data_IF_846146327885
#
_entry.id   IF_846146327885
#
_cell.length_a   1.000
_cell.length_b   1.000
_cell.length_c   1.000
_cell.angle_alpha   90.00
_cell.angle_beta   90.00
_cell.angle_gamma   90.00
#
_symmetry.space_group_name_H-M   'P 1'
#
loop_
_entity.id
_entity.type
_entity.pdbx_description
1 polymer ?
#
# COMPACT_ATOMS: atom_id res chain seq x y z
N UNK A 1 34.33 65.67 26.55
CA UNK A 1 34.18 64.32 27.19
C UNK A 1 33.22 64.14 27.29
N UNK A 2 31.93 63.61 26.53
CA UNK A 2 32.13 62.15 26.21
C UNK A 2 31.56 61.04 27.37
N UNK A 3 30.54 60.17 27.51
CA UNK A 3 30.34 59.61 26.48
C UNK A 3 28.83 59.42 26.91
N UNK A 4 27.68 59.16 25.81
CA UNK A 4 26.87 58.35 25.86
C UNK A 4 26.07 56.93 26.29
N UNK A 5 25.18 56.33 26.86
CA UNK A 5 24.29 55.26 26.70
C UNK A 5 23.16 55.17 28.01
N UNK A 6 22.03 54.65 27.61
CA UNK A 6 21.05 53.74 26.37
C UNK A 6 20.07 54.42 26.38
N UNK A 7 18.51 54.55 25.98
CA UNK A 7 17.18 54.86 26.05
C UNK A 7 17.28 53.01 26.01
N UNK A 8 15.93 52.18 26.71
CA UNK A 8 15.13 51.25 26.30
C UNK A 8 13.71 52.10 26.82
N UNK A 9 12.80 51.86 26.05
CA UNK A 9 11.43 52.32 25.79
C UNK A 9 10.65 50.29 26.34
N UNK A 10 9.80 50.20 26.91
CA UNK A 10 9.18 49.43 26.81
C UNK A 10 7.92 49.19 26.52
N UNK A 11 7.61 49.02 25.26
CA UNK A 11 6.46 48.70 24.95
C UNK A 11 5.34 47.71 24.76
N UNK A 12 4.46 47.65 25.98
CA UNK A 12 3.60 46.04 26.11
C UNK A 12 2.82 46.10 24.33
N UNK A 13 3.50 45.15 23.63
CA UNK A 13 3.03 44.73 22.42
C UNK A 13 1.95 43.50 22.73
N UNK A 14 0.24 44.11 23.11
CA UNK A 14 -0.64 43.03 22.91
C UNK A 14 -0.82 41.65 21.91
N UNK A 15 -0.12 40.94 21.73
CA UNK A 15 -0.27 39.86 21.29
C UNK A 15 -1.95 39.13 21.06
N UNK A 16 -2.39 39.18 20.47
CA UNK A 16 -4.16 38.99 19.87
C UNK A 16 -3.83 37.29 20.10
N UNK A 17 -4.79 37.00 20.70
CA UNK A 17 -5.01 35.61 21.29
C UNK A 17 -5.99 35.70 20.27
N UNK A 18 -5.88 34.46 18.56
CA UNK A 18 -6.55 34.29 17.93
C UNK A 18 -5.82 32.61 17.14
N UNK A 19 -6.14 31.45 17.87
CA UNK A 19 -5.83 30.33 17.32
C UNK A 19 -7.43 29.55 17.80
N UNK A 20 -8.54 29.73 18.01
CA UNK A 20 -9.51 28.70 17.58
C UNK A 20 -9.93 28.90 16.46
N UNK A 21 -9.25 27.28 16.01
CA UNK A 21 -9.73 26.91 14.59
C UNK A 21 -9.03 25.40 14.70
N UNK A 22 -10.17 24.72 14.73
CA UNK A 22 -9.77 22.97 14.48
C UNK A 22 -9.98 23.03 13.18
N UNK A 23 -9.06 22.86 12.24
CA UNK A 23 -8.54 22.12 11.11
C UNK A 23 -8.21 21.11 11.27
N UNK A 24 -9.14 20.05 11.06
CA UNK A 24 -8.92 18.72 10.41
C UNK A 24 -8.31 18.74 8.79
N UNK A 25 -7.28 19.88 9.23
CA UNK A 25 -6.51 19.95 7.56
C UNK A 25 -5.76 18.54 7.24
N UNK A 26 -6.38 17.80 6.12
CA UNK A 26 -6.00 16.71 5.58
C UNK A 26 -4.50 17.13 4.82
N UNK A 27 -2.99 16.41 5.09
CA UNK A 27 -2.06 16.67 4.93
C UNK A 27 -1.63 17.00 3.23
N UNK A 28 -1.19 18.66 3.20
CA UNK A 28 -0.93 19.24 1.76
C UNK A 28 -0.16 18.11 1.12
N UNK A 29 -0.61 18.00 -0.07
CA UNK A 29 -0.20 17.55 -1.40
C UNK A 29 1.62 17.95 -1.65
N UNK A 30 2.27 16.80 -1.53
CA UNK A 30 3.66 17.26 -1.53
C UNK A 30 4.05 17.08 -2.72
N UNK A 31 4.39 18.41 -3.36
CA UNK A 31 5.55 18.63 -4.43
C UNK A 31 6.64 18.80 -4.18
N UNK A 32 7.28 18.51 -5.17
CA UNK A 32 8.81 18.20 -4.94
C UNK A 32 9.54 18.66 -6.71
N UNK A 33 10.47 20.19 -6.09
CA UNK A 33 10.98 20.57 -7.19
C UNK A 33 11.78 20.05 -8.10
N UNK A 34 11.72 20.06 -9.42
CA UNK A 34 12.81 19.47 -10.39
C UNK A 34 12.11 17.80 -10.79
N UNK A 35 11.06 17.29 -9.89
CA UNK A 35 10.19 15.70 -9.99
C UNK A 35 9.26 15.79 -11.47
N UNK A 36 9.31 14.87 -12.15
CA UNK A 36 8.59 14.67 -12.96
C UNK A 36 7.11 14.41 -12.55
N UNK A 37 5.99 14.74 -13.25
CA UNK A 37 4.88 14.24 -12.63
C UNK A 37 4.48 13.27 -13.46
N UNK A 38 3.77 12.50 -12.55
CA UNK A 38 3.42 10.72 -12.70
C UNK A 38 1.76 10.99 -12.42
N UNK A 39 0.83 10.12 -13.45
CA UNK A 39 -0.38 10.16 -13.48
C UNK A 39 -0.56 9.27 -12.28
N UNK A 40 -1.40 8.75 -11.35
CA UNK A 40 -1.94 7.59 -10.83
C UNK A 40 -3.25 7.14 -11.96
N UNK A 41 -3.32 6.19 -11.19
CA UNK A 41 -4.23 5.20 -12.66
C UNK A 41 -5.80 5.46 -11.56
N UNK A 42 -7.12 5.15 -12.41
CA UNK A 42 -7.96 4.84 -12.44
C UNK A 42 -8.11 3.51 -11.45
N UNK A 43 -8.44 3.41 -10.11
CA UNK A 43 -8.78 2.12 -9.39
C UNK A 43 -9.99 1.35 -9.00
N UNK A 44 -9.58 0.25 -8.98
CA UNK A 44 -11.14 -0.71 -8.54
C UNK A 44 -10.51 -0.93 -6.66
N UNK A 45 -11.34 -0.66 -5.54
CA UNK A 45 -10.86 -1.03 -4.23
C UNK A 45 -11.35 -2.51 -4.09
N UNK A 46 -10.30 -3.38 -3.78
CA UNK A 46 -10.63 -4.90 -3.45
C UNK A 46 -10.81 -5.38 -1.76
N UNK A 47 -9.91 -4.33 -1.71
CA UNK A 47 -9.75 -4.48 0.37
C UNK A 47 -9.29 -3.28 1.13
N UNK A 48 -10.21 -2.95 1.99
CA UNK A 48 -9.67 -1.39 2.74
C UNK A 48 -10.08 -1.97 4.12
N UNK A 49 -9.53 -1.89 5.15
CA UNK A 49 -9.36 -2.18 6.11
C UNK A 49 -8.99 -1.32 7.43
N UNK A 50 -9.29 -0.78 8.60
CA UNK A 50 -8.89 0.38 9.46
C UNK A 50 -8.56 -0.93 10.94
N UNK A 51 -7.54 -0.96 11.65
CA UNK A 51 -7.54 -1.78 12.56
C UNK A 51 -6.47 -0.46 13.60
N UNK A 52 -7.05 -0.72 14.58
CA UNK A 52 -6.73 0.00 16.12
C UNK A 52 -6.37 -0.40 16.90
N UNK A 53 -6.02 -2.13 16.83
CA UNK A 53 -5.52 -2.76 17.95
C UNK A 53 -3.92 -3.13 18.19
N UNK A 54 -3.47 -1.87 17.78
CA UNK A 54 -2.04 -1.73 18.05
C UNK A 54 -1.78 -1.40 18.75
N UNK A 55 -0.04 -1.85 19.56
CA UNK A 55 0.04 -0.92 20.78
C UNK A 55 0.39 0.23 21.08
N UNK A 56 -0.10 1.08 21.88
CA UNK A 56 0.00 2.53 22.02
C UNK A 56 -1.15 3.12 21.37
N UNK A 57 -2.45 2.46 21.28
CA UNK A 57 -3.20 3.37 20.74
C UNK A 57 -3.50 3.60 19.25
N UNK A 58 -2.73 2.84 18.47
CA UNK A 58 -1.95 3.16 16.71
C UNK A 58 -2.92 2.57 16.22
N UNK A 59 -3.36 3.33 14.80
CA UNK A 59 -4.05 3.28 13.83
C UNK A 59 -3.25 2.69 12.12
N UNK A 60 -3.91 1.90 12.17
CA UNK A 60 -3.21 1.21 10.76
C UNK A 60 -4.61 1.44 9.70
N UNK A 61 -4.34 1.64 8.91
CA UNK A 61 -4.91 1.27 7.50
C UNK A 61 -4.73 0.19 6.25
N UNK A 62 -5.06 -0.71 6.09
CA UNK A 62 -4.64 -1.67 5.33
C UNK A 62 -5.68 -1.58 4.02
N UNK A 63 -4.91 -1.15 2.60
CA UNK A 63 -6.06 -1.09 1.44
C UNK A 63 -5.46 -1.82 0.49
N UNK A 64 -5.91 -2.53 -0.44
CA UNK A 64 -5.31 -3.24 -1.75
C UNK A 64 -6.53 -2.40 -2.77
N UNK A 65 -6.28 -1.96 -4.38
CA UNK A 65 -6.67 -1.58 -5.07
C UNK A 65 -6.12 -2.41 -6.41
N UNK A 66 -7.14 -2.58 -6.97
CA UNK A 66 -6.73 -3.14 -8.35
C UNK A 66 -6.57 -1.61 -9.59
N UNK A 67 -5.64 -2.27 -10.21
CA UNK A 67 -5.29 -1.32 -11.57
C UNK A 67 -5.43 -2.00 -12.72
N UNK A 68 -5.62 -1.50 -13.97
CA UNK A 68 -5.71 -1.84 -15.49
C UNK A 68 -4.63 -1.09 -16.37
N UNK A 69 -3.60 -2.51 -15.99
CA UNK A 69 -2.38 -1.74 -17.30
C UNK A 69 -1.53 -0.50 -16.37
N UNK A 70 -0.43 0.18 -17.14
CA UNK A 70 0.05 1.45 -16.76
C UNK A 70 1.80 1.02 -16.80
N UNK A 71 2.71 1.87 -16.28
CA UNK A 71 4.32 1.25 -16.22
C UNK A 71 4.34 1.45 -14.13
N UNK A 72 5.34 0.96 -13.80
CA UNK A 72 5.74 1.23 -12.71
C UNK A 72 5.74 2.02 -12.03
N UNK A 73 5.60 3.16 -12.47
CA UNK A 73 5.93 4.68 -12.20
C UNK A 73 4.53 4.62 -11.72
N UNK A 74 3.67 4.66 -12.44
CA UNK A 74 2.64 4.87 -12.64
C UNK A 74 1.35 4.40 -11.32
N UNK A 75 1.97 2.52 -11.35
CA UNK A 75 1.43 2.02 -9.86
C UNK A 75 1.79 2.25 -8.82
N UNK A 76 3.66 3.18 -8.64
CA UNK A 76 3.82 3.59 -7.93
C UNK A 76 2.99 4.80 -6.94
N UNK A 77 2.83 5.65 -8.19
CA UNK A 77 2.17 6.79 -7.94
C UNK A 77 0.72 6.35 -7.77
N UNK A 78 0.02 5.83 -8.16
CA UNK A 78 -1.46 5.39 -7.51
C UNK A 78 -1.41 5.23 -5.56
N UNK A 79 0.09 3.88 -5.55
CA UNK A 79 -0.19 3.82 -4.02
C UNK A 79 -0.19 5.00 -3.47
N UNK A 80 0.53 6.06 -4.01
CA UNK A 80 1.02 6.95 -2.89
C UNK A 80 -0.03 7.93 -3.04
N UNK A 81 -0.75 7.95 -3.99
CA UNK A 81 -2.06 8.83 -4.03
C UNK A 81 -2.84 8.22 -3.06
N UNK A 82 -3.08 6.96 -3.13
CA UNK A 82 -4.34 6.71 -1.96
C UNK A 82 -3.65 6.16 -0.67
N UNK A 83 -2.33 6.23 -0.21
CA UNK A 83 -1.87 6.57 1.05
C UNK A 83 -1.99 8.00 1.45
N UNK A 84 -1.66 8.86 1.04
CA UNK A 84 -2.02 10.04 1.11
C UNK A 84 -3.10 10.30 1.41
N UNK A 85 -3.95 10.18 0.60
CA UNK A 85 -5.26 10.57 0.61
C UNK A 85 -6.25 9.93 2.25
N UNK A 86 -5.98 8.42 2.30
CA UNK A 86 -6.36 8.09 3.11
C UNK A 86 -5.66 8.25 4.72
N UNK A 87 -4.26 8.72 5.25
CA UNK A 87 -3.51 9.24 5.93
C UNK A 87 -4.14 10.49 6.43
N UNK A 88 -5.13 11.10 5.20
CA UNK A 88 -6.04 12.61 6.03
C UNK A 88 -7.44 11.85 6.89
N UNK A 89 -7.51 10.91 7.07
CA UNK A 89 -8.20 9.97 8.09
C UNK A 89 -8.48 9.45 9.53
N UNK A 90 -7.08 10.34 9.84
CA UNK A 90 -6.95 10.08 11.43
C UNK A 90 -6.40 8.57 11.31
N UNK A 91 -5.48 8.04 10.56
CA UNK A 91 -5.02 6.62 10.77
C UNK A 91 -3.44 7.26 11.16
N UNK A 92 -2.16 6.72 11.45
CA UNK A 92 -1.37 7.03 12.07
C UNK A 92 -0.11 5.75 11.14
N UNK A 93 -0.81 4.92 10.67
CA UNK A 93 0.26 4.50 9.41
C UNK A 93 -1.03 3.25 8.49
N UNK A 94 -0.87 3.88 7.23
CA UNK A 94 -1.09 3.10 6.16
C UNK A 94 -0.55 2.11 5.13
N UNK A 95 -0.79 1.19 4.75
CA UNK A 95 -0.73 -0.26 4.41
C UNK A 95 -1.76 0.25 2.65
N UNK A 96 -0.79 0.19 1.12
CA UNK A 96 -1.28 0.24 0.42
C UNK A 96 -0.71 -0.69 -0.57
N UNK A 97 -1.81 -1.95 -1.29
CA UNK A 97 -0.72 -3.05 -1.81
C UNK A 97 -1.66 -2.35 -3.15
N UNK A 98 -0.79 -2.39 -4.26
CA UNK A 98 -1.60 -1.97 -5.61
C UNK A 98 -1.12 -3.16 -6.70
N UNK A 99 -2.47 -3.52 -7.50
CA UNK A 99 -2.08 -4.98 -7.70
C UNK A 99 -2.95 -5.02 -9.38
N UNK A 100 -2.41 -5.77 -10.24
CA UNK A 100 -3.03 -5.94 -11.37
C UNK A 100 -4.81 -6.95 -11.84
N UNK A 101 -5.28 -6.00 -12.55
CA UNK A 101 -6.38 -6.68 -12.40
C UNK A 101 -7.00 -8.09 -13.41
N UNK A 102 -5.42 -7.97 -14.20
CA UNK A 102 -5.28 -8.92 -15.27
C UNK A 102 -4.99 -9.73 -15.22
N UNK A 103 -4.23 -10.20 -13.87
CA UNK A 103 -3.91 -11.48 -13.53
C UNK A 103 -5.00 -11.83 -11.94
N UNK A 104 -5.42 -13.18 -12.46
CA UNK A 104 -6.07 -14.13 -11.25
C UNK A 104 -5.53 -14.87 -10.40
N UNK A 105 -5.16 -14.89 -9.16
CA UNK A 105 -4.82 -15.51 -8.43
C UNK A 105 -6.23 -15.82 -7.25
N UNK A 106 -6.11 -17.07 -6.59
CA UNK A 106 -6.79 -17.49 -6.04
C UNK A 106 -6.59 -17.33 -4.71
N UNK A 107 -5.40 -17.26 -4.42
CA UNK A 107 -5.06 -17.13 -2.89
C UNK A 107 -3.68 -16.58 -3.18
N UNK A 108 -3.61 -15.36 -2.13
CA UNK A 108 -2.41 -14.32 -1.85
C UNK A 108 -2.61 -13.48 -3.07
N UNK A 109 -1.49 -12.42 -3.36
CA UNK A 109 -0.91 -11.57 -4.03
C UNK A 109 -0.19 -10.88 -5.09
N UNK A 110 0.88 -11.81 -4.67
CA UNK A 110 2.48 -11.74 -4.95
C UNK A 110 2.97 -11.84 -6.15
N UNK A 111 2.07 -12.68 -7.02
CA UNK A 111 1.79 -12.41 -8.50
C UNK A 111 1.41 -11.01 -8.99
N UNK A 112 0.20 -10.32 -8.75
CA UNK A 112 -0.47 -9.45 -9.07
C UNK A 112 0.02 -8.35 -8.03
N UNK A 113 0.79 -8.28 -7.52
CA UNK A 113 1.62 -7.13 -7.02
C UNK A 113 2.04 -6.32 -7.73
N UNK A 114 2.29 -5.10 -7.84
CA UNK A 114 3.24 -4.03 -8.45
C UNK A 114 3.65 -3.05 -7.71
N UNK A 115 2.93 -2.71 -7.06
CA UNK A 115 3.89 -1.48 -5.78
C UNK A 115 2.99 -2.01 -4.71
N UNK A 116 3.73 -1.71 -3.54
CA UNK A 116 3.70 -1.77 -2.09
C UNK A 116 3.91 -0.45 -1.28
N UNK A 117 2.96 0.21 -0.75
CA UNK A 117 3.68 1.34 -0.37
C UNK A 117 3.28 1.42 1.42
N UNK A 118 3.89 1.91 2.59
CA UNK A 118 3.95 2.21 3.76
C UNK A 118 4.00 3.83 3.80
N UNK A 119 3.04 3.88 4.91
CA UNK A 119 3.40 5.55 4.61
C UNK A 119 3.11 5.73 6.42
N UNK A 120 3.75 6.35 6.96
CA UNK A 120 3.56 6.77 8.22
C UNK A 120 3.82 8.28 7.84
N UNK A 121 2.78 9.23 8.35
CA UNK A 121 2.67 11.19 8.03
C UNK A 121 3.37 11.07 9.68
N UNK A 122 3.71 10.60 10.99
CA UNK A 122 4.48 11.03 11.82
C UNK A 122 5.48 9.29 12.25
N UNK A 123 6.61 9.78 11.69
CA UNK A 123 7.20 8.11 11.83
C UNK A 123 7.36 8.05 12.88
N UNK A 124 7.53 8.71 14.59
CA UNK A 124 7.88 8.45 15.60
C UNK A 124 6.31 7.43 16.35
N UNK A 125 5.38 8.10 15.51
CA UNK A 125 4.00 7.06 16.43
C UNK A 125 3.22 6.61 14.62
N UNK A 126 4.38 5.72 14.92
CA UNK A 126 3.52 4.70 13.70
C UNK A 126 4.27 2.78 14.03
N UNK A 127 3.07 2.28 13.19
CA UNK A 127 3.35 0.38 13.89
C UNK A 127 4.51 -0.19 13.33
N UNK A 128 5.43 0.36 12.71
CA UNK A 128 6.54 -0.08 11.55
C UNK A 128 7.28 0.08 12.64
N UNK A 129 7.74 1.33 13.52
CA UNK A 129 8.71 1.83 14.48
C UNK A 129 10.04 1.59 13.69
N UNK A 130 10.32 2.07 12.32
CA UNK A 130 11.85 1.75 11.80
C UNK A 130 12.15 3.31 11.87
N UNK A 131 11.28 4.45 11.79
CA UNK A 131 11.35 5.81 12.08
C UNK A 131 11.45 6.26 10.72
N UNK A 132 10.61 5.71 9.42
CA UNK A 132 10.35 5.88 7.65
C UNK A 132 9.38 6.20 7.70
N UNK A 133 9.16 7.46 7.18
CA UNK A 133 7.82 8.23 6.76
C UNK A 133 7.33 7.26 5.64
N UNK A 134 8.16 7.06 4.83
CA UNK A 134 8.03 6.40 3.31
C UNK A 134 9.11 5.04 3.32
N UNK A 135 8.30 4.12 2.79
CA UNK A 135 8.59 3.20 2.29
C UNK A 135 7.90 2.52 1.17
N UNK A 136 8.66 2.56 -0.11
CA UNK A 136 7.76 2.26 -1.45
C UNK A 136 8.55 1.22 -2.03
N UNK A 137 7.84 -0.15 -2.59
CA UNK A 137 8.35 -1.14 -3.13
C UNK A 137 7.94 -0.70 -4.40
N UNK A 138 8.35 -1.32 -5.67
CA UNK A 138 7.94 -1.07 -6.22
C UNK A 138 8.44 -2.38 -6.91
N UNK A 139 7.76 -3.55 -8.05
CA UNK A 139 7.53 -4.47 -9.27
C UNK A 139 9.12 -4.32 -10.23
N UNK A 140 9.98 -5.10 -10.46
CA UNK A 140 10.67 -4.85 -11.81
C UNK A 140 9.89 -5.23 -13.01
N UNK A 141 9.81 -4.39 -14.19
CA UNK A 141 8.78 -4.24 -15.21
C UNK A 141 8.81 -5.77 -16.09
N UNK A 142 10.60 -5.66 -16.02
CA UNK A 142 11.38 -7.08 -16.94
C UNK A 142 10.79 -8.53 -16.24
N UNK A 143 10.64 -8.65 -14.90
CA UNK A 143 10.18 -9.92 -14.16
C UNK A 143 8.30 -10.11 -13.82
N UNK A 144 7.61 -9.05 -14.49
CA UNK A 144 5.92 -9.03 -14.33
C UNK A 144 5.62 -10.80 -14.41
N UNK A 145 4.68 -11.12 -13.62
CA UNK A 145 4.81 -12.46 -13.51
C UNK A 145 3.39 -12.74 -14.63
N UNK A 146 3.32 -13.48 -14.72
CA UNK A 146 2.00 -13.82 -16.02
C UNK A 146 1.24 -15.02 -15.53
N UNK A 147 0.11 -14.71 -16.16
CA UNK A 147 -1.33 -15.96 -15.72
C UNK A 147 -0.85 -17.44 -15.86
N UNK A 148 0.01 -17.51 -16.80
CA UNK A 148 0.35 -18.88 -16.76
C UNK A 148 1.43 -19.01 -15.42
N UNK A 149 2.32 -18.02 -14.89
CA UNK A 149 3.28 -18.41 -13.84
C UNK A 149 2.00 -18.50 -12.82
N UNK A 150 0.87 -17.86 -12.36
CA UNK A 150 0.18 -18.41 -11.46
C UNK A 150 -0.47 -19.35 -11.64
N UNK A 151 -1.03 -19.85 -12.73
CA UNK A 151 -1.19 -21.17 -13.32
C UNK A 151 -0.76 -22.13 -12.83
N UNK A 152 0.23 -22.73 -13.22
CA UNK A 152 1.82 -22.91 -12.63
C UNK A 152 1.77 -23.18 -11.26
N UNK A 153 2.26 -22.60 -10.63
CA UNK A 153 2.23 -21.78 -8.70
C UNK A 153 0.78 -23.15 -8.43
N UNK A 154 -0.38 -22.48 -8.79
CA UNK A 154 -1.47 -22.78 -7.93
C UNK A 154 -1.79 -24.43 -8.54
N UNK A 155 -1.30 -25.20 -9.68
CA UNK A 155 -1.54 -26.42 -9.69
C UNK A 155 -0.65 -27.28 -9.33
N UNK A 156 0.99 -26.54 -8.82
CA UNK A 156 1.93 -27.14 -8.09
C UNK A 156 1.49 -27.11 -6.50
N UNK A 157 1.09 -26.17 -6.22
CA UNK A 157 0.89 -25.89 -4.70
C UNK A 157 -0.07 -27.21 -4.15
N UNK A 158 -1.56 -27.17 -5.20
CA UNK A 158 -2.36 -28.24 -4.59
C UNK A 158 -2.16 -29.76 -4.90
N UNK A 159 -1.45 -29.94 -5.94
CA UNK A 159 -0.51 -30.81 -6.58
C UNK A 159 0.49 -31.57 -4.60
N UNK A 160 1.29 -30.46 -4.31
CA UNK A 160 2.41 -30.49 -3.29
C UNK A 160 0.96 -31.04 -1.83
N UNK A 161 0.15 -30.16 -1.36
CA UNK A 161 -0.56 -30.08 -0.55
C UNK A 161 -1.21 -31.90 -0.42
N UNK A 162 -1.56 -32.04 -1.59
CA UNK A 162 -2.63 -33.30 -1.72
C UNK A 162 -1.37 -34.66 -1.61
N UNK A 163 -0.47 -33.94 -1.58
CA UNK A 163 0.59 -35.02 -1.19
C UNK A 163 1.27 -35.10 0.20
N UNK A 164 1.09 -34.44 0.53
CA UNK A 164 1.05 -33.68 2.08
C UNK A 164 0.43 -34.38 3.19
N UNK A 165 -0.92 -34.36 2.80
CA UNK A 165 -2.46 -34.57 2.96
C UNK A 165 -2.34 -36.64 3.47
N UNK A 166 -1.58 -36.76 2.11
CA UNK A 166 -1.83 -38.62 2.56
C UNK A 166 -0.29 -38.87 3.24
N UNK A 167 0.51 -37.96 4.16
CA UNK A 167 1.44 -38.45 4.76
C UNK A 167 2.51 -38.70 3.94
N UNK A 168 3.23 -37.88 2.88
CA UNK A 168 4.10 -38.36 1.89
C UNK A 168 5.54 -36.99 2.33
N UNK A 169 6.47 -37.50 2.67
CA UNK A 169 7.72 -36.41 2.85
C UNK A 169 7.71 -35.26 2.12
N UNK A 170 7.84 -34.57 2.97
CA UNK A 170 8.05 -32.84 2.25
C UNK A 170 8.71 -32.89 0.59
N UNK A 171 10.10 -33.10 0.74
CA UNK A 171 10.96 -33.68 -0.57
C UNK A 171 10.45 -34.45 -1.80
N UNK A 172 9.63 -35.46 -1.33
CA UNK A 172 9.81 -36.27 -2.06
C UNK A 172 7.77 -35.79 -2.69
N UNK A 173 6.79 -34.93 -1.98
CA UNK A 173 5.64 -34.23 -2.33
C UNK A 173 6.43 -33.33 -3.47
N UNK A 174 7.85 -32.18 -3.42
CA UNK A 174 8.16 -31.32 -4.22
C UNK A 174 8.20 -31.77 -5.15
N UNK A 175 9.19 -33.15 -5.23
CA UNK A 175 9.99 -33.71 -6.32
C UNK A 175 8.55 -33.66 -7.33
N UNK A 176 7.71 -34.76 -6.60
CA UNK A 176 6.48 -35.04 -7.52
C UNK A 176 5.89 -34.19 -8.02
N UNK A 177 5.27 -33.05 -7.31
CA UNK A 177 4.43 -31.84 -7.92
C UNK A 177 5.57 -31.62 -8.85
N UNK A 178 6.60 -31.21 -8.73
CA UNK A 178 7.37 -30.41 -9.70
C UNK A 178 7.73 -31.01 -10.81
N UNK A 179 7.67 -32.82 -10.66
CA UNK A 179 7.62 -33.63 -12.21
C UNK A 179 6.72 -33.52 -12.87
N UNK A 180 5.29 -33.48 -12.18
CA UNK A 180 4.08 -33.57 -12.49
C UNK A 180 3.61 -32.45 -13.39
N UNK A 181 4.59 -31.03 -13.10
CA UNK A 181 3.94 -29.56 -13.41
C UNK A 181 5.28 -29.65 -14.27
N UNK A 182 6.00 -29.88 -14.67
CA UNK A 182 7.11 -29.99 -15.79
C UNK A 182 6.11 -31.20 -17.04
N UNK A 183 6.02 -31.80 -16.73
CA UNK A 183 5.17 -32.50 -17.58
C UNK A 183 3.84 -31.90 -18.54
N UNK A 184 3.14 -31.15 -16.96
CA UNK A 184 1.67 -30.88 -17.63
C UNK A 184 1.81 -29.31 -18.40
N UNK A 185 2.56 -28.60 -18.14
CA UNK A 185 3.18 -27.10 -18.56
C UNK A 185 4.43 -27.56 -19.63
N UNK A 186 4.96 -28.95 -20.18
CA UNK A 186 6.44 -29.08 -20.91
C UNK A 186 7.46 -28.49 -21.10
N UNK A 187 7.33 -28.44 -19.36
CA UNK A 187 8.67 -27.51 -19.06
C UNK A 187 10.08 -27.82 -19.94
N UNK A 188 10.88 -26.48 -19.61
CA UNK A 188 12.49 -27.45 -19.88
C UNK A 188 13.32 -28.42 -18.48
N UNK A 189 13.81 -28.64 -18.59
CA UNK A 189 14.92 -29.45 -17.62
C UNK A 189 15.09 -28.48 -16.48
N UNK A 190 15.50 -27.07 -17.09
CA UNK A 190 15.73 -25.80 -15.62
C UNK A 190 14.84 -25.63 -15.75
N UNK A 191 14.01 -25.42 -15.79
CA UNK A 191 12.76 -24.98 -14.79
C UNK A 191 12.44 -24.69 -13.74
N UNK A 192 11.85 -23.70 -12.72
CA UNK A 192 11.66 -23.65 -11.48
C UNK A 192 10.36 -22.83 -11.25
N UNK A 193 9.98 -22.97 -10.10
CA UNK A 193 8.57 -22.37 -9.72
C UNK A 193 8.88 -21.09 -9.43
N UNK A 194 7.77 -20.53 -10.02
CA UNK A 194 7.42 -19.49 -10.13
C UNK A 194 7.24 -18.31 -8.87
N UNK A 195 8.23 -17.73 -8.24
CA UNK A 195 8.12 -16.76 -6.92
C UNK A 195 7.19 -15.70 -6.63
N UNK A 196 6.79 -15.14 -7.73
CA UNK A 196 5.87 -14.08 -7.91
C UNK A 196 6.91 -12.75 -8.65
N UNK A 197 6.29 -11.67 -8.26
CA UNK A 197 6.42 -10.18 -8.47
C UNK A 197 7.79 -9.84 -7.45
N UNK A 198 8.98 -9.61 -7.87
CA UNK A 198 10.19 -9.25 -7.25
C UNK A 198 9.81 -7.78 -7.09
N UNK A 199 9.78 -7.31 -5.31
CA UNK A 199 9.12 -6.19 -5.04
C UNK A 199 10.95 -5.08 -4.83
N UNK A 200 11.39 -4.78 -5.43
CA UNK A 200 12.77 -4.42 -5.68
C UNK A 200 13.33 -3.92 -6.97
N UNK A 201 13.02 -1.99 -6.84
CA UNK A 201 13.92 -1.65 -5.78
C UNK A 201 12.65 -0.85 -4.75
N UNK A 202 12.99 -0.50 -3.88
CA UNK A 202 12.81 0.55 -3.26
C UNK A 202 12.33 2.64 -3.62
N UNK A 203 12.07 3.06 -3.57
CA UNK A 203 11.19 3.77 -4.77
C UNK A 203 11.72 5.35 -3.96
N UNK A 204 12.11 6.51 -4.09
CA UNK A 204 12.04 7.60 -3.24
C UNK A 204 10.58 8.62 -3.37
N UNK A 205 9.93 8.83 -2.38
CA UNK A 205 9.08 9.50 -2.66
C UNK A 205 9.29 10.69 -3.56
N UNK A 206 10.11 10.98 -2.91
CA UNK A 206 10.64 12.44 -3.76
C UNK A 206 11.13 12.74 -4.91
N UNK A 207 11.15 11.51 -6.12
CA UNK A 207 11.25 10.62 -6.78
C UNK A 207 10.05 11.38 -8.25
N UNK A 208 8.89 11.75 -7.95
CA UNK A 208 7.94 12.16 -8.23
C UNK A 208 7.05 13.26 -7.80
N UNK A 209 5.95 14.13 -8.97
CA UNK A 209 5.14 14.52 -7.98
C UNK A 209 4.04 13.68 -8.59
N UNK A 210 2.94 13.85 -7.90
CA UNK A 210 1.33 12.84 -7.96
C UNK A 210 0.32 13.92 -8.87
N UNK A 211 -0.09 13.02 -9.98
CA UNK A 211 -1.46 13.91 -10.57
C UNK A 211 -2.42 12.78 -9.98
N UNK A 212 -3.22 12.94 -9.47
CA UNK A 212 -3.95 11.93 -8.75
C UNK A 212 -5.94 11.85 -9.52
N UNK A 213 -5.87 12.88 -10.33
CA UNK A 213 -7.18 13.53 -10.87
C UNK A 213 -8.00 11.75 -11.43
N UNK A 214 -7.14 11.35 -11.94
CA UNK A 214 -7.51 9.63 -12.32
C UNK A 214 -8.26 8.25 -11.23
N UNK A 215 -6.95 8.86 -10.35
CA UNK A 215 -7.87 8.08 -9.35
C UNK A 215 -8.56 8.42 -7.83
N UNK A 216 -8.85 9.71 -8.24
CA UNK A 216 -9.83 10.30 -6.89
C UNK A 216 -10.99 9.52 -7.28
N UNK A 217 -11.74 9.41 -8.46
CA UNK A 217 -13.02 8.50 -8.47
C UNK A 217 -13.28 6.95 -7.63
N UNK A 218 -12.13 6.22 -7.80
CA UNK A 218 -11.95 5.47 -7.22
C UNK A 218 -11.71 5.50 -5.56
N UNK A 219 -11.15 6.85 -5.09
CA UNK A 219 -10.60 6.65 -3.51
C UNK A 219 -11.73 7.47 -3.24
N UNK A 220 -12.64 7.87 -3.62
CA UNK A 220 -14.23 8.42 -3.08
C UNK A 220 -14.60 7.44 -2.07
N UNK A 221 -15.16 6.01 -2.61
CA UNK A 221 -16.09 4.82 -1.85
C UNK A 221 -14.88 4.63 -0.30
N UNK A 222 -13.63 4.81 -0.78
CA UNK A 222 -12.90 4.18 0.42
C UNK A 222 -13.17 5.52 1.33
N UNK A 223 -13.22 6.60 1.07
CA UNK A 223 -13.15 8.00 2.31
C UNK A 223 -14.49 7.51 3.01
N UNK A 224 -15.66 7.28 2.33
CA UNK A 224 -17.16 6.63 2.68
C UNK A 224 -16.84 5.76 3.81
N UNK A 225 -16.26 4.49 3.52
CA UNK A 225 -16.20 2.88 4.01
C UNK A 225 -15.38 3.56 5.87
N UNK A 226 -14.38 4.19 5.52
CA UNK A 226 -13.09 3.95 6.55
C UNK A 226 -13.74 5.70 7.54
N UNK A 227 -14.51 6.48 7.61
CA UNK A 227 -14.69 7.62 8.17
C UNK A 227 -16.12 7.03 9.06
N UNK A 228 -16.72 6.33 8.93
CA UNK A 228 -18.10 5.66 9.55
C UNK A 228 -17.53 4.80 10.28
N UNK A 229 -16.26 4.57 11.07
CA UNK A 229 -16.13 2.89 11.17
C UNK A 229 -14.76 3.60 12.72
N UNK A 230 -15.08 4.55 12.75
CA UNK A 230 -13.71 5.18 13.87
C UNK A 230 -13.73 4.54 15.11
N UNK A 231 -14.26 3.67 15.21
CA UNK A 231 -14.61 3.13 17.12
C UNK A 231 -14.17 1.60 16.70
N UNK A 232 -14.08 1.01 15.19
CA UNK A 232 -14.41 -0.53 15.19
C UNK A 232 -12.82 -1.34 15.39
N UNK A 233 -12.47 -2.16 15.70
CA UNK A 233 -11.21 -3.14 15.64
C UNK A 233 -10.49 -3.71 14.27
N UNK A 234 -12.04 -3.80 13.22
CA UNK A 234 -11.86 -4.45 12.11
C UNK A 234 -13.17 -3.59 11.25
N UNK A 235 -13.16 -3.63 10.33
CA UNK A 235 -13.84 -3.46 8.92
C UNK A 235 -12.81 -4.11 7.72
N UNK A 236 -14.13 -4.32 7.14
CA UNK A 236 -14.12 -4.83 5.86
C UNK A 236 -14.35 -4.44 4.80
N UNK A 237 -14.36 -3.32 3.59
CA UNK A 237 -15.06 -2.65 2.48
C UNK A 237 -14.77 -3.67 1.26
N UNK A 238 -15.74 -4.38 0.86
CA UNK A 238 -15.90 -5.26 -0.54
C UNK A 238 -16.39 -3.68 -1.23
N UNK A 239 -15.73 -4.01 -2.59
CA UNK A 239 -15.79 -3.11 -4.00
C UNK A 239 -17.30 -2.73 -4.25
N UNK A 240 -18.17 -3.51 -3.53
CA UNK A 240 -19.71 -3.84 -4.47
C UNK A 240 -20.29 -3.02 -3.24
N UNK A 241 -21.28 -1.92 -3.78
CA UNK A 241 -22.11 -1.01 -2.73
C UNK A 241 -22.75 -1.71 -1.24
N UNK A 242 -22.03 -1.18 -0.58
CA UNK A 242 -22.61 -0.67 0.89
C UNK A 242 -22.42 -2.29 1.90
N UNK A 243 -22.50 -2.74 1.95
CA UNK A 243 -22.14 -4.06 2.47
C UNK A 243 -20.89 -3.97 3.70
N UNK A 244 -21.24 -3.55 4.82
CA UNK A 244 -20.55 -3.58 5.58
C UNK A 244 -20.52 -5.10 6.26
N UNK A 245 -19.41 -5.73 6.35
CA UNK A 245 -19.17 -6.48 7.26
C UNK A 245 -18.58 -6.29 8.45
N UNK A 246 -19.55 -6.54 9.69
CA UNK A 246 -19.23 -6.36 11.00
C UNK A 246 -18.19 -8.09 11.77
N UNK A 247 -17.31 -8.28 11.88
CA UNK A 247 -17.12 -9.65 12.62
C UNK A 247 -16.87 -9.76 13.92
N UNK A 248 -18.10 -9.96 14.80
CA UNK A 248 -18.34 -9.90 16.29
C UNK A 248 -16.89 -10.77 16.99
#
# INVERSE_FOLDING_TARGET
METIKKVILFAALVCALSACGSDDDAPAIQQYAGAPTVKALPITVESAMRNGAFQGDLKLATIGVGVDGGSSKEWTATGIAVAEKIAGQGVDSVEVSVRRNDIHEKQGVRFREVAHVYYSPDPAHSVWRDGQKWKILQADPSGLSTQKDVDLYEDYDALHEGYIEKDMDSDLADKKAGAAIAKKYHLQADWSLPSGNDMNPEVQRSSMNIDDSAAVAGIAPLDACLKDQLDKIFVRCDGGSGNTSTSQ
#
